data_IF_931104822646
#
_entry.id   IF_931104822646
#
_cell.length_a   1.000
_cell.length_b   1.000
_cell.length_c   1.000
_cell.angle_alpha   90.00
_cell.angle_beta   90.00
_cell.angle_gamma   90.00
#
_symmetry.space_group_name_H-M   'P 1'
#
loop_
_entity.id
_entity.type
_entity.pdbx_description
1 polymer ?
#
# COMPACT_ATOMS: atom_id res chain seq x y z
N UNK A 1 77.75 -21.30 4.98
CA UNK A 1 78.19 -20.63 5.86
C UNK A 1 77.91 -19.43 5.21
N UNK A 2 77.99 -18.17 6.67
CA UNK A 2 77.42 -17.06 5.69
C UNK A 2 76.58 -16.61 6.15
N UNK A 3 76.47 -15.46 6.64
CA UNK A 3 75.06 -14.54 7.25
C UNK A 3 75.05 -13.41 6.87
N UNK A 4 74.19 -12.83 6.44
CA UNK A 4 73.17 -11.21 6.33
C UNK A 4 74.61 -10.06 6.20
N UNK A 5 74.17 -9.01 5.56
CA UNK A 5 73.94 -7.67 5.91
C UNK A 5 73.85 -6.76 5.02
N UNK A 6 72.79 -5.36 5.42
CA UNK A 6 72.47 -4.64 4.40
C UNK A 6 71.50 -4.57 3.34
N UNK A 7 70.41 -3.19 3.38
CA UNK A 7 70.00 -2.10 4.28
C UNK A 7 68.59 -2.11 3.53
N UNK A 8 68.38 -0.62 4.03
CA UNK A 8 66.91 -0.45 5.04
C UNK A 8 66.00 -0.29 4.64
N UNK A 9 65.28 0.56 5.83
CA UNK A 9 63.64 0.58 6.03
C UNK A 9 62.88 1.74 4.92
N UNK A 10 61.67 1.22 4.95
CA UNK A 10 60.82 2.22 4.39
C UNK A 10 59.64 2.59 5.37
N UNK A 11 59.11 3.45 6.21
CA UNK A 11 58.14 3.55 7.36
C UNK A 11 57.12 4.57 6.24
N UNK A 12 55.47 4.08 6.11
CA UNK A 12 54.65 4.55 5.59
C UNK A 12 53.31 3.56 5.89
N UNK A 13 52.40 4.58 6.56
CA UNK A 13 51.21 4.61 7.34
C UNK A 13 50.52 3.86 7.16
N UNK A 14 49.50 3.00 7.76
CA UNK A 14 48.80 2.27 7.56
C UNK A 14 47.65 2.89 8.56
N UNK A 15 46.98 3.94 8.51
CA UNK A 15 45.97 4.81 9.30
C UNK A 15 44.52 5.30 8.67
N UNK A 16 44.06 4.79 8.04
CA UNK A 16 42.55 5.09 7.35
C UNK A 16 41.51 3.79 7.48
N UNK A 17 41.72 2.84 8.10
CA UNK A 17 40.37 2.06 7.77
C UNK A 17 39.62 1.66 9.22
N UNK A 18 39.95 2.20 10.07
CA UNK A 18 39.62 1.63 11.81
C UNK A 18 38.50 2.76 12.25
N UNK A 19 38.35 4.38 11.41
CA UNK A 19 37.34 5.55 11.63
C UNK A 19 35.71 5.33 10.84
N UNK A 20 36.23 4.95 10.04
CA UNK A 20 34.81 4.63 8.64
C UNK A 20 33.96 3.80 9.95
N UNK A 21 34.65 2.26 10.06
CA UNK A 21 33.59 1.44 10.87
C UNK A 21 33.11 1.87 12.05
N UNK A 22 33.53 2.89 12.66
CA UNK A 22 33.04 3.39 14.35
C UNK A 22 31.79 4.11 13.49
N UNK A 23 31.86 4.91 12.86
CA UNK A 23 30.96 5.71 12.27
C UNK A 23 29.59 5.12 11.81
N UNK A 24 29.85 3.76 11.08
CA UNK A 24 28.38 3.19 10.50
C UNK A 24 27.93 2.68 11.62
N UNK A 25 29.22 2.30 12.15
CA UNK A 25 27.85 1.25 13.33
C UNK A 25 27.65 2.30 14.66
N UNK A 26 27.60 3.68 14.72
CA UNK A 26 26.85 4.56 15.33
C UNK A 26 25.29 5.11 15.05
N UNK A 27 25.39 5.16 13.51
CA UNK A 27 24.51 5.67 12.54
C UNK A 27 23.56 4.65 12.80
N UNK A 28 23.69 2.92 12.63
CA UNK A 28 23.28 2.20 12.89
C UNK A 28 22.36 1.65 14.29
N UNK A 29 23.14 2.11 15.44
CA UNK A 29 22.81 2.12 16.27
C UNK A 29 21.74 3.24 16.59
N UNK A 30 21.39 4.13 16.33
CA UNK A 30 20.73 5.08 16.32
C UNK A 30 19.57 5.11 15.66
N UNK A 31 19.68 4.51 14.60
CA UNK A 31 18.74 4.09 13.59
C UNK A 31 17.93 3.07 14.16
N UNK A 32 18.15 1.90 14.67
CA UNK A 32 17.64 0.84 15.42
C UNK A 32 16.67 1.41 16.74
N UNK A 33 17.59 1.98 17.49
CA UNK A 33 17.38 2.99 18.91
C UNK A 33 15.79 3.03 18.69
N UNK A 34 16.09 3.98 17.37
CA UNK A 34 14.46 5.03 16.70
C UNK A 34 13.74 3.84 16.37
N UNK A 35 13.94 2.90 15.59
CA UNK A 35 12.85 2.27 14.98
C UNK A 35 12.68 0.91 16.54
N UNK A 36 13.23 0.86 17.24
CA UNK A 36 12.87 0.00 18.63
C UNK A 36 11.91 1.07 19.50
N UNK A 37 12.56 2.10 19.72
CA UNK A 37 11.40 3.20 20.51
C UNK A 37 10.05 3.26 19.55
N UNK A 38 10.02 3.34 18.11
CA UNK A 38 8.35 3.73 17.40
C UNK A 38 7.66 2.34 18.27
N UNK A 39 8.87 0.98 17.75
CA UNK A 39 7.28 0.02 17.60
C UNK A 39 7.28 -0.38 19.03
N UNK A 40 7.84 0.02 19.97
CA UNK A 40 7.59 0.28 21.55
C UNK A 40 6.43 1.03 21.92
N UNK A 41 6.78 2.04 21.52
CA UNK A 41 5.23 3.10 21.35
C UNK A 41 3.77 2.47 20.76
N UNK A 42 3.98 2.02 19.88
CA UNK A 42 3.31 1.14 18.90
C UNK A 42 2.34 0.25 19.29
N UNK A 43 3.82 -0.85 20.38
CA UNK A 43 3.13 -1.79 21.36
C UNK A 43 2.03 -1.05 22.16
N UNK A 44 2.91 -0.36 23.16
CA UNK A 44 1.95 0.41 24.67
C UNK A 44 0.84 0.76 23.77
N UNK A 45 0.33 1.71 22.55
CA UNK A 45 -0.72 1.82 21.90
C UNK A 45 -1.84 0.29 21.81
N UNK A 46 -1.04 -0.43 21.41
CA UNK A 46 -2.03 -1.90 21.31
C UNK A 46 -2.09 -2.04 22.46
N UNK A 47 -1.16 -2.33 23.30
CA UNK A 47 -1.48 -2.68 24.63
C UNK A 47 -2.66 -2.00 26.07
N UNK A 48 -3.09 -0.51 25.73
CA UNK A 48 -4.13 0.44 25.98
C UNK A 48 -4.83 -0.10 25.06
N UNK A 49 -5.11 -0.24 24.29
CA UNK A 49 -6.56 -0.69 23.66
C UNK A 49 -6.71 -1.89 23.42
N UNK A 50 -6.36 -2.88 24.09
CA UNK A 50 -6.33 -4.34 24.93
C UNK A 50 -6.70 -4.28 26.06
N UNK A 51 -7.01 -3.10 26.55
CA UNK A 51 -7.51 -3.05 28.00
C UNK A 51 -9.06 -2.64 28.45
N UNK A 52 -9.15 -1.61 27.38
CA UNK A 52 -10.48 -1.16 27.07
C UNK A 52 -11.40 -2.07 26.57
N UNK A 53 -11.62 -3.29 26.11
CA UNK A 53 -12.46 -4.27 25.80
C UNK A 53 -12.53 -5.60 26.69
N UNK A 54 -12.59 -5.12 28.01
CA UNK A 54 -13.52 -6.02 29.05
C UNK A 54 -14.68 -5.26 29.34
N UNK A 55 -16.24 -5.65 29.00
CA UNK A 55 -17.50 -6.12 29.24
C UNK A 55 -17.60 -6.11 30.55
N UNK A 56 -17.83 -5.70 31.44
CA UNK A 56 -18.25 -5.76 32.97
C UNK A 56 -20.27 -6.23 32.67
N UNK A 57 -19.83 -7.41 32.39
CA UNK A 57 -21.72 -7.79 32.44
C UNK A 57 -22.30 -7.77 34.18
N UNK A 58 -22.70 -7.01 34.57
CA UNK A 58 -23.06 -6.35 35.34
C UNK A 58 -24.90 -6.49 35.68
N UNK A 59 -25.47 -7.77 36.14
CA UNK A 59 -26.52 -8.55 36.32
C UNK A 59 -27.68 -7.01 36.98
N UNK A 60 -28.44 -6.17 36.89
CA UNK A 60 -29.22 -5.62 37.12
C UNK A 60 -30.50 -6.34 38.35
N UNK A 61 -30.44 -6.24 39.71
CA UNK A 61 -31.00 -6.57 40.32
C UNK A 61 -32.06 -5.36 40.85
N UNK A 62 -33.17 -5.34 40.63
CA UNK A 62 -34.11 -4.36 41.01
C UNK A 62 -34.06 -4.02 42.49
N UNK A 63 -33.69 -2.80 42.44
CA UNK A 63 -34.86 -2.14 44.10
C UNK A 63 -35.33 -0.88 43.96
N UNK A 64 -36.81 -1.00 44.60
CA UNK A 64 -37.65 0.21 44.06
C UNK A 64 -36.82 0.95 45.64
N UNK A 65 -36.99 2.65 45.32
CA UNK A 65 -37.30 3.63 46.24
C UNK A 65 -37.62 5.07 45.51
N UNK A 66 -38.85 5.38 45.88
CA UNK A 66 -39.54 6.62 45.68
C UNK A 66 -38.35 7.78 46.78
N UNK A 67 -38.27 9.21 45.90
CA UNK A 67 -38.17 10.01 46.60
C UNK A 67 -37.90 10.95 45.43
N UNK A 68 -38.99 12.29 45.89
CA UNK A 68 -39.36 13.11 45.02
C UNK A 68 -38.07 14.45 45.08
N UNK A 69 -37.33 15.03 43.79
CA UNK A 69 -37.15 16.02 43.91
C UNK A 69 -36.91 17.18 42.24
N UNK A 70 -37.41 18.03 42.76
CA UNK A 70 -37.52 19.27 41.63
C UNK A 70 -37.09 19.15 39.98
N UNK A 71 -37.06 19.82 38.97
CA UNK A 71 -36.58 19.79 37.82
C UNK A 71 -35.71 21.15 37.64
N UNK A 72 -34.32 20.95 36.97
CA UNK A 72 -33.64 22.12 36.94
C UNK A 72 -34.03 22.82 35.48
N UNK A 73 -33.52 24.31 35.50
CA UNK A 73 -34.34 25.53 34.77
C UNK A 73 -33.64 24.53 33.05
N UNK A 74 -35.28 24.91 32.25
CA UNK A 74 -34.35 24.91 30.94
C UNK A 74 -33.39 25.69 30.22
N UNK A 75 -32.39 25.02 29.98
CA UNK A 75 -31.05 25.63 29.03
C UNK A 75 -31.67 26.40 27.61
N UNK A 76 -31.65 27.62 27.76
CA UNK A 76 -31.96 28.38 26.06
C UNK A 76 -31.08 27.87 25.40
N UNK A 77 -31.05 27.06 25.15
CA UNK A 77 -29.66 26.52 23.65
C UNK A 77 -30.75 25.82 22.60
N UNK A 78 -31.82 26.26 22.28
CA UNK A 78 -32.11 25.98 20.94
C UNK A 78 -32.45 27.88 20.38
N UNK A 79 -31.62 28.38 19.59
CA UNK A 79 -32.22 28.97 18.82
C UNK A 79 -30.47 30.17 18.27
N UNK A 80 -29.53 28.69 17.38
CA UNK A 80 -28.89 29.52 16.41
C UNK A 80 -28.19 27.87 14.93
N UNK A 81 -29.21 27.60 14.26
CA UNK A 81 -28.38 27.58 13.26
C UNK A 81 -29.62 27.34 12.28
N UNK A 82 -29.89 28.12 11.61
CA UNK A 82 -30.83 27.47 10.40
C UNK A 82 -30.76 28.82 9.70
N UNK A 83 -29.85 28.17 8.44
CA UNK A 83 -29.87 28.83 6.89
C UNK A 83 -28.42 28.87 6.44
N UNK A 84 -28.01 27.05 5.58
CA UNK A 84 -27.19 27.06 4.62
C UNK A 84 -27.00 26.06 4.21
N UNK A 85 -27.27 24.83 5.25
CA UNK A 85 -27.42 23.42 5.17
C UNK A 85 -28.44 22.75 4.28
N UNK A 86 -29.59 22.88 3.54
CA UNK A 86 -30.46 22.65 3.46
C UNK A 86 -30.49 21.35 2.33
N UNK A 87 -29.60 21.51 1.16
CA UNK A 87 -29.15 21.03 0.16
C UNK A 87 -28.80 19.48 0.62
N UNK A 88 -27.42 19.38 1.21
CA UNK A 88 -26.54 19.22 1.79
C UNK A 88 -27.06 17.61 2.50
N UNK A 89 -27.55 18.84 3.72
CA UNK A 89 -28.09 17.46 4.85
C UNK A 89 -29.21 16.47 3.71
N UNK A 90 -29.96 16.62 3.05
CA UNK A 90 -30.62 15.50 2.47
C UNK A 90 -30.25 14.48 1.37
N UNK A 91 -29.02 14.89 1.00
CA UNK A 91 -28.49 13.59 0.24
C UNK A 91 -27.26 12.85 1.04
N UNK A 92 -27.16 12.80 2.70
CA UNK A 92 -26.05 12.39 3.12
C UNK A 92 -26.48 10.50 3.30
N UNK A 93 -25.71 10.00 2.56
CA UNK A 93 -25.69 8.46 3.00
C UNK A 93 -25.56 7.79 4.24
N UNK A 94 -26.17 7.35 4.24
CA UNK A 94 -26.14 6.31 5.33
C UNK A 94 -25.49 4.98 5.46
N UNK A 95 -23.84 5.03 6.24
CA UNK A 95 -23.24 4.17 5.76
C UNK A 95 -23.69 2.69 6.11
N UNK A 96 -24.93 2.17 6.91
CA UNK A 96 -25.55 0.80 6.97
C UNK A 96 -26.42 0.93 5.39
N UNK A 97 -26.44 1.54 4.10
CA UNK A 97 -26.80 1.19 3.25
C UNK A 97 -26.27 -0.19 2.15
N UNK A 98 -26.87 -0.91 2.35
CA UNK A 98 -26.14 -2.13 1.70
C UNK A 98 -26.44 -1.54 0.15
N UNK A 99 -26.97 -0.97 -0.98
CA UNK A 99 -26.12 -0.49 -2.10
C UNK A 99 -24.81 0.51 -1.97
N UNK A 100 -24.54 0.95 -1.19
CA UNK A 100 -23.13 1.67 -0.41
C UNK A 100 -22.18 0.41 -0.18
N UNK A 101 -22.75 -0.21 0.62
CA UNK A 101 -21.88 -1.73 0.36
C UNK A 101 -20.92 -2.41 -0.34
N UNK A 102 -22.22 -2.67 -0.98
CA UNK A 102 -22.25 -3.10 -2.85
C UNK A 102 -20.87 -2.68 -3.23
N UNK A 103 -21.39 -1.22 -3.60
CA UNK A 103 -20.33 -0.30 -4.08
C UNK A 103 -18.85 0.03 -3.68
N UNK A 104 -18.81 -0.38 -2.49
CA UNK A 104 -17.53 -0.31 -1.87
C UNK A 104 -16.46 -1.87 -1.88
N UNK A 105 -17.54 -2.76 -1.69
CA UNK A 105 -16.89 -4.05 -1.95
C UNK A 105 -16.74 -3.95 -3.58
N UNK A 106 -17.17 -3.31 -5.04
CA UNK A 106 -17.09 -3.31 -6.03
C UNK A 106 -15.76 -2.20 -6.65
N UNK A 107 -16.00 -1.61 -5.74
CA UNK A 107 -14.12 -0.75 -5.19
C UNK A 107 -13.32 -0.67 -5.23
N UNK A 108 -13.45 -1.48 -4.06
CA UNK A 108 -12.02 -2.41 -3.61
C UNK A 108 -11.51 -3.48 -4.40
N UNK A 109 -12.48 -4.09 -4.81
CA UNK A 109 -12.19 -5.28 -6.45
C UNK A 109 -11.87 -4.80 -7.39
N UNK A 110 -12.37 -3.49 -7.73
CA UNK A 110 -11.61 -2.88 -9.10
C UNK A 110 -10.49 -1.87 -8.51
N UNK A 111 -9.55 -1.85 -7.39
CA UNK A 111 -8.40 -1.11 -6.48
C UNK A 111 -7.45 -2.49 -6.84
N UNK A 112 -8.13 -3.70 -6.33
CA UNK A 112 -7.24 -4.81 -6.41
C UNK A 112 -6.30 -5.55 -7.54
N UNK A 113 -7.51 -5.71 -8.40
CA UNK A 113 -7.11 -5.66 -10.21
C UNK A 113 -6.49 -4.20 -10.73
N UNK A 114 -6.87 -3.03 -10.95
CA UNK A 114 -6.15 -2.07 -11.14
C UNK A 114 -4.51 -2.12 -10.73
N UNK A 115 -4.21 -2.06 -9.34
CA UNK A 115 -3.14 -2.29 -8.73
C UNK A 115 -2.63 -3.41 -9.36
N UNK A 116 -2.84 -4.93 -8.98
CA UNK A 116 -1.89 -5.57 -10.06
C UNK A 116 -2.22 -5.54 -11.57
N UNK A 117 -2.32 -4.65 -12.53
CA UNK A 117 -1.87 -3.91 -13.35
C UNK A 117 -1.30 -3.25 -13.36
N UNK A 118 -1.24 -2.51 -12.61
CA UNK A 118 -0.39 -1.00 -12.82
C UNK A 118 1.33 -1.63 -13.22
N UNK A 119 1.78 -2.48 -12.09
CA UNK A 119 3.37 -3.42 -12.21
C UNK A 119 3.41 -3.80 -13.62
N UNK A 120 2.51 -4.70 -14.35
CA UNK A 120 2.19 -5.55 -15.42
C UNK A 120 2.51 -4.19 -16.67
N UNK A 121 1.79 -3.34 -16.21
CA UNK A 121 1.19 -2.23 -17.43
C UNK A 121 3.61 -1.44 -17.50
N UNK A 122 3.49 -0.78 -16.18
CA UNK A 122 4.41 -0.46 -16.61
C UNK A 122 5.92 -1.45 -16.84
N UNK A 123 6.08 -2.77 -16.53
CA UNK A 123 7.04 -3.43 -16.80
C UNK A 123 7.09 -4.17 -18.43
N UNK A 124 5.91 -4.61 -18.67
CA UNK A 124 5.41 -5.43 -19.66
C UNK A 124 5.16 -4.20 -21.02
N UNK A 125 4.17 -3.38 -20.97
CA UNK A 125 3.83 -2.83 -21.69
C UNK A 125 4.19 -1.49 -22.16
N UNK A 126 5.45 -1.11 -23.08
CA UNK A 126 5.24 -0.31 -23.81
C UNK A 126 4.59 0.49 -24.45
N UNK A 127 3.21 1.14 -24.12
CA UNK A 127 1.80 1.25 -24.79
C UNK A 127 0.73 0.28 -24.08
N UNK A 128 -0.20 0.29 -23.70
CA UNK A 128 -1.25 0.16 -23.50
C UNK A 128 -2.46 -0.30 -24.66
N UNK A 129 -2.50 -1.48 -25.06
CA UNK A 129 -3.43 -1.93 -26.03
C UNK A 129 -4.79 -1.14 -25.50
N UNK A 130 -5.47 -0.89 -26.78
CA UNK A 130 -6.76 -0.17 -26.82
C UNK A 130 -8.18 -0.78 -25.49
N UNK A 131 -7.97 -2.28 -25.58
CA UNK A 131 -9.17 -3.00 -24.31
C UNK A 131 -7.99 -2.65 -22.87
N UNK A 132 -7.08 -2.67 -22.92
CA UNK A 132 -6.71 -2.08 -21.35
C UNK A 132 -7.09 -0.78 -21.17
N UNK A 133 -6.34 0.11 -22.02
CA UNK A 133 -6.44 1.06 -21.90
C UNK A 133 -7.81 2.09 -21.66
N UNK A 134 -9.06 1.50 -22.38
CA UNK A 134 -10.70 1.28 -21.91
C UNK A 134 -11.04 0.81 -20.59
N UNK A 135 -10.43 0.20 -20.37
CA UNK A 135 -10.32 -0.62 -18.92
C UNK A 135 -9.99 0.29 -17.67
N UNK A 136 -8.83 0.54 -17.96
CA UNK A 136 -8.53 1.48 -17.16
C UNK A 136 -8.85 3.25 -16.75
N UNK A 137 -9.37 3.16 -18.12
CA UNK A 137 -10.33 5.02 -18.03
C UNK A 137 -11.78 4.74 -17.33
N UNK A 138 -12.50 3.68 -17.55
CA UNK A 138 -13.84 2.77 -16.74
C UNK A 138 -13.73 3.02 -15.58
N UNK A 139 -12.10 2.38 -15.09
CA UNK A 139 -11.52 2.02 -13.57
C UNK A 139 -11.71 3.76 -12.62
N UNK A 140 -11.01 4.36 -13.45
CA UNK A 140 -10.67 6.08 -13.55
C UNK A 140 -11.86 6.42 -12.89
N UNK A 141 -13.14 6.57 -13.63
CA UNK A 141 -14.45 7.34 -13.84
C UNK A 141 -15.14 6.20 -12.51
N UNK A 142 -14.68 4.99 -12.40
CA UNK A 142 -15.71 4.48 -10.69
C UNK A 142 -15.11 4.92 -9.92
N UNK A 143 -13.85 5.13 -9.86
CA UNK A 143 -12.96 5.73 -8.70
C UNK A 143 -13.10 7.44 -8.42
N UNK A 144 -13.33 8.13 -9.26
CA UNK A 144 -14.10 9.20 -9.33
C UNK A 144 -15.22 9.80 -8.22
N UNK A 145 -16.06 8.72 -8.91
CA UNK A 145 -17.39 8.61 -7.88
C UNK A 145 -16.94 8.40 -6.59
N UNK A 146 -16.17 7.46 -6.29
CA UNK A 146 -15.84 6.90 -4.91
C UNK A 146 -15.46 7.82 -4.26
N UNK A 147 -14.75 8.84 -5.18
CA UNK A 147 -14.24 9.83 -3.84
C UNK A 147 -15.53 11.26 -3.71
N UNK A 148 -16.40 11.15 -4.61
CA UNK A 148 -17.49 12.08 -4.86
C UNK A 148 -18.26 11.36 -3.43
N UNK A 149 -18.76 9.99 -3.70
CA UNK A 149 -19.45 9.52 -2.56
C UNK A 149 -19.01 9.16 -0.98
N UNK A 150 -17.27 9.68 -0.53
CA UNK A 150 -17.20 9.43 0.08
C UNK A 150 -17.20 10.77 0.70
N UNK A 151 -17.26 11.73 0.23
CA UNK A 151 -17.59 13.50 0.84
C UNK A 151 -19.38 13.15 1.60
N UNK A 152 -19.95 12.66 1.02
CA UNK A 152 -21.49 12.64 0.87
C UNK A 152 -21.96 11.57 2.22
N UNK A 153 -20.87 10.81 2.61
CA UNK A 153 -21.40 9.48 3.64
C UNK A 153 -20.84 10.20 4.89
N UNK A 154 -21.72 9.87 5.79
CA UNK A 154 -21.70 9.87 6.92
C UNK A 154 -20.85 8.83 8.06
N UNK A 155 -19.85 9.84 8.96
CA UNK A 155 -18.94 8.61 9.56
C UNK A 155 -19.57 8.61 11.03
N UNK A 156 -19.27 7.40 11.45
CA UNK A 156 -19.21 7.15 12.99
C UNK A 156 -18.17 8.18 13.18
N UNK A 157 -18.21 8.63 14.66
CA UNK A 157 -17.90 9.54 15.36
C UNK A 157 -17.11 8.22 16.74
N UNK A 158 -15.75 8.60 16.71
CA UNK A 158 -14.97 7.04 17.63
C UNK A 158 -15.07 7.22 19.21
N UNK A 159 -15.68 9.20 19.65
CA UNK A 159 -15.16 9.25 21.14
C UNK A 159 -16.88 9.16 21.35
N UNK A 160 -17.55 9.76 20.28
CA UNK A 160 -19.45 9.87 21.04
C UNK A 160 -20.00 8.34 20.65
N UNK A 161 -19.33 7.68 19.66
CA UNK A 161 -20.28 6.70 18.90
C UNK A 161 -21.54 6.90 18.57
N UNK A 162 -21.51 8.38 17.99
CA UNK A 162 -22.88 8.79 17.29
C UNK A 162 -22.37 9.02 16.05
N UNK A 163 -23.68 8.82 14.63
CA UNK A 163 -23.02 9.28 13.38
C UNK A 163 -23.58 10.47 13.35
N UNK A 164 -22.45 11.48 12.44
CA UNK A 164 -21.97 12.58 12.27
C UNK A 164 -22.79 12.82 10.68
N UNK A 165 -23.89 13.57 10.67
CA UNK A 165 -23.97 14.17 9.57
C UNK A 165 -23.82 15.95 8.96
N UNK A 166 -22.70 16.14 9.42
CA UNK A 166 -22.60 17.57 9.23
C UNK A 166 -20.97 17.40 7.73
N UNK A 167 -22.27 17.98 6.92
CA UNK A 167 -21.13 17.74 5.42
C UNK A 167 -19.38 18.20 5.48
N UNK A 168 -19.73 19.88 6.23
CA UNK A 168 -18.42 20.02 6.54
C UNK A 168 -17.25 19.58 6.96
N UNK A 169 -18.03 19.05 8.63
CA UNK A 169 -17.27 17.68 9.16
C UNK A 169 -16.61 16.49 8.73
N UNK A 170 -17.41 15.95 7.51
CA UNK A 170 -17.03 15.22 6.81
C UNK A 170 -16.10 15.43 5.57
N UNK A 171 -16.26 16.21 5.17
CA UNK A 171 -15.60 17.12 4.14
C UNK A 171 -13.88 17.30 4.70
N UNK A 172 -13.49 17.66 5.69
CA UNK A 172 -12.69 18.45 6.39
C UNK A 172 -11.53 16.93 7.01
N UNK A 173 -12.57 16.23 7.37
CA UNK A 173 -11.76 14.89 8.14
C UNK A 173 -11.40 13.90 7.15
N UNK A 174 -11.83 13.59 5.31
CA UNK A 174 -11.42 12.95 4.57
C UNK A 174 -10.86 13.60 3.71
N UNK A 175 -10.58 15.35 3.73
CA UNK A 175 -9.66 15.90 3.10
C UNK A 175 -8.12 16.04 3.75
N UNK A 176 -8.43 15.94 5.70
CA UNK A 176 -6.62 15.79 6.19
C UNK A 176 -6.29 14.28 5.89
N UNK A 177 -7.12 13.33 5.96
CA UNK A 177 -6.78 11.70 5.92
C UNK A 177 -6.27 11.40 4.35
N UNK A 178 -7.48 11.22 3.66
CA UNK A 178 -7.49 10.13 2.41
C UNK A 178 -7.37 10.52 1.56
N UNK A 179 -8.28 11.94 1.30
CA UNK A 179 -8.41 12.62 0.06
C UNK A 179 -7.45 12.76 -0.86
N UNK A 180 -5.86 13.67 -0.33
CA UNK A 180 -4.85 13.15 -1.26
C UNK A 180 -4.09 12.01 -2.01
N UNK A 181 -4.07 10.73 -1.52
CA UNK A 181 -3.90 9.66 -1.69
C UNK A 181 -4.81 9.23 -2.86
N UNK A 182 -6.15 9.63 -2.58
CA UNK A 182 -7.29 8.95 -3.34
C UNK A 182 -7.49 9.48 -4.72
N UNK A 183 -7.01 11.17 -4.39
CA UNK A 183 -6.87 12.21 -5.97
C UNK A 183 -5.57 11.84 -6.24
N UNK A 184 -4.45 11.50 -6.08
CA UNK A 184 -2.79 11.11 -6.60
C UNK A 184 -3.50 9.64 -7.25
N UNK A 185 -4.17 8.73 -6.54
CA UNK A 185 -4.47 7.60 -7.65
C UNK A 185 -5.27 7.71 -8.31
N UNK A 186 -6.49 8.38 -8.33
CA UNK A 186 -7.77 9.20 -9.57
C UNK A 186 -6.89 9.48 -10.85
N UNK A 187 -5.48 10.12 -10.49
CA UNK A 187 -4.92 10.69 -12.29
C UNK A 187 -4.39 10.14 -12.89
N UNK A 188 -4.89 10.54 -13.97
CA UNK A 188 -4.49 10.09 -15.72
C UNK A 188 -3.09 10.19 -15.91
N UNK A 189 -2.13 9.00 -14.99
CA UNK A 189 -0.87 9.88 -15.63
C UNK A 189 -0.67 8.85 -16.85
N UNK A 190 -1.02 7.60 -17.69
CA UNK A 190 -0.79 7.57 -18.87
C UNK A 190 -0.84 8.13 -20.00
N UNK A 191 -1.77 9.25 -19.51
CA UNK A 191 -2.33 10.26 -20.74
C UNK A 191 -1.24 11.44 -20.43
N UNK A 192 -0.57 11.68 -19.20
CA UNK A 192 0.51 12.36 -18.88
C UNK A 192 1.89 11.85 -19.81
N UNK A 193 2.03 10.73 -19.96
CA UNK A 193 3.03 10.10 -20.15
C UNK A 193 3.04 10.11 -21.55
N UNK A 194 1.82 9.89 -22.30
CA UNK A 194 1.82 9.68 -23.60
C UNK A 194 1.78 11.48 -24.23
N UNK A 195 1.33 12.37 -23.57
CA UNK A 195 1.24 14.02 -23.79
C UNK A 195 2.54 14.05 -23.62
N UNK A 196 3.45 14.08 -22.48
CA UNK A 196 4.90 14.32 -22.56
C UNK A 196 6.03 13.58 -23.73
N UNK A 197 5.37 13.09 -24.35
CA UNK A 197 6.53 12.16 -25.26
C UNK A 197 7.44 11.07 -24.86
N UNK A 198 6.36 10.27 -24.20
CA UNK A 198 6.55 9.05 -23.58
C UNK A 198 8.34 9.13 -22.97
N UNK A 199 8.44 9.95 -22.64
CA UNK A 199 9.81 10.10 -21.43
C UNK A 199 9.97 8.99 -20.25
N UNK A 200 10.89 8.52 -20.07
CA UNK A 200 10.64 6.85 -19.04
C UNK A 200 10.97 7.98 -17.40
N UNK A 201 11.72 9.15 -17.45
CA UNK A 201 11.21 9.82 -16.29
C UNK A 201 9.42 10.30 -15.58
N UNK A 202 8.83 10.16 -16.84
CA UNK A 202 7.13 10.37 -16.82
C UNK A 202 6.59 9.17 -16.39
N UNK A 203 6.97 8.29 -17.05
CA UNK A 203 6.53 6.73 -16.45
C UNK A 203 6.51 6.14 -15.19
N UNK A 204 7.78 6.97 -14.26
CA UNK A 204 7.62 6.89 -13.10
C UNK A 204 6.64 7.08 -12.26
N UNK A 205 5.65 8.23 -12.84
CA UNK A 205 4.94 8.58 -11.69
C UNK A 205 3.29 7.48 -11.92
N UNK A 206 3.93 6.63 -12.88
CA UNK A 206 1.93 5.25 -13.11
C UNK A 206 2.97 4.65 -11.96
N UNK A 207 3.61 4.45 -10.86
CA UNK A 207 3.78 4.38 -9.77
C UNK A 207 3.06 4.68 -8.30
N UNK A 208 2.60 6.30 -8.50
CA UNK A 208 1.49 6.97 -7.66
C UNK A 208 -0.03 6.28 -7.73
N UNK A 209 -0.18 5.63 -8.61
CA UNK A 209 -1.31 4.72 -9.08
C UNK A 209 -1.54 3.66 -7.72
N UNK A 210 -0.33 3.15 -7.01
CA UNK A 210 -0.46 2.20 -6.42
C UNK A 210 -0.50 2.42 -4.98
N UNK A 211 -1.05 4.09 -4.65
CA UNK A 211 -1.87 4.75 -3.78
C UNK A 211 -3.38 3.70 -3.56
N UNK A 212 -3.86 3.05 -4.59
CA UNK A 212 -5.07 2.39 -4.59
C UNK A 212 -5.16 1.41 -3.93
N UNK A 213 -3.94 0.98 -3.60
CA UNK A 213 -3.59 -0.35 -2.74
C UNK A 213 -4.61 0.32 -1.06
N UNK A 214 -4.25 1.03 -0.69
CA UNK A 214 -4.59 1.77 0.67
C UNK A 214 -5.82 1.11 0.75
N UNK A 215 -6.82 1.22 -0.41
CA UNK A 215 -8.46 0.65 -0.21
C UNK A 215 -8.15 -0.54 0.19
N UNK A 216 -7.69 -1.52 -0.35
CA UNK A 216 -7.65 -2.90 -0.03
C UNK A 216 -6.69 -3.04 1.14
N UNK A 217 -5.79 -2.60 1.58
CA UNK A 217 -5.47 -2.58 3.01
C UNK A 217 -6.68 -2.08 3.99
N UNK A 218 -7.15 -0.92 3.55
CA UNK A 218 -8.38 -0.51 4.32
C UNK A 218 -9.31 -1.96 4.46
N UNK A 219 -9.98 -2.44 3.53
CA UNK A 219 -10.58 -3.43 3.47
C UNK A 219 -10.42 -4.77 4.39
N UNK A 220 -9.06 -4.89 4.22
CA UNK A 220 -8.52 -6.16 5.21
C UNK A 220 -8.39 -5.21 6.51
N UNK A 221 -8.11 -4.61 6.79
CA UNK A 221 -8.06 -3.70 8.46
C UNK A 221 -9.79 -3.80 8.93
N UNK A 222 -10.30 -3.41 8.02
CA UNK A 222 -11.96 -3.73 8.51
C UNK A 222 -12.44 -5.35 8.59
N UNK A 223 -12.20 -5.98 7.68
CA UNK A 223 -12.26 -7.32 7.69
C UNK A 223 -11.52 -8.00 9.35
N UNK A 224 -10.59 -7.68 9.60
CA UNK A 224 -9.83 -8.31 10.69
C UNK A 224 -10.24 -7.24 12.28
N UNK A 225 -11.15 -6.63 11.82
CA UNK A 225 -11.82 -6.23 13.28
C UNK A 225 -13.52 -6.56 13.29
N UNK A 226 -13.81 -7.50 12.14
CA UNK A 226 -15.56 -7.82 12.20
C UNK A 226 -15.44 -9.45 12.52
N UNK A 227 -16.19 -9.32 13.99
CA UNK A 227 -16.41 -10.09 14.97
C UNK A 227 -16.67 -11.90 14.61
N UNK A 228 -16.97 -11.32 13.16
CA UNK A 228 -17.87 -13.05 12.56
C UNK A 228 -17.41 -13.48 11.94
N UNK A 229 -15.96 -13.47 11.54
CA UNK A 229 -14.71 -13.83 10.88
C UNK A 229 -13.66 -14.01 11.64
N UNK A 230 -12.78 -15.12 11.81
CA UNK A 230 -11.98 -15.32 12.02
C UNK A 230 -10.90 -14.83 11.97
N UNK A 231 -10.03 -13.98 13.19
CA UNK A 231 -8.91 -12.86 12.66
C UNK A 231 -7.73 -13.88 12.01
N UNK A 232 -7.48 -15.32 12.99
CA UNK A 232 -6.19 -15.83 12.21
C UNK A 232 -6.33 -16.17 10.75
N UNK A 233 -7.31 -16.54 10.73
CA UNK A 233 -7.55 -16.53 9.24
C UNK A 233 -7.32 -15.94 8.50
N UNK A 234 -8.06 -14.56 8.80
CA UNK A 234 -7.74 -13.26 7.85
C UNK A 234 -6.48 -12.95 7.60
N UNK A 235 -5.82 -12.84 9.11
CA UNK A 235 -3.97 -12.58 8.82
C UNK A 235 -3.36 -13.26 7.79
N UNK A 236 -3.87 -14.51 7.88
CA UNK A 236 -2.72 -15.57 6.40
C UNK A 236 -3.04 -14.77 5.60
N UNK A 237 -4.41 -14.69 5.47
CA UNK A 237 -5.17 -14.47 3.58
C UNK A 237 -4.27 -12.86 3.39
N UNK A 238 -4.25 -12.17 4.57
CA UNK A 238 -3.59 -10.82 4.40
C UNK A 238 -2.12 -11.13 4.06
N UNK A 239 -1.34 -12.14 4.34
CA UNK A 239 -0.28 -12.10 4.36
C UNK A 239 0.29 -12.94 3.32
N UNK A 240 -0.61 -13.86 2.81
CA UNK A 240 -0.57 -14.67 1.37
C UNK A 240 -0.66 -13.51 0.20
N UNK A 241 -1.53 -12.35 0.19
CA UNK A 241 -1.71 -11.60 -0.74
C UNK A 241 -0.72 -10.87 -1.02
N UNK A 242 -0.26 -9.68 0.49
CA UNK A 242 0.45 -9.01 0.30
C UNK A 242 2.31 -10.01 -0.30
N UNK A 243 2.02 -10.85 -0.02
CA UNK A 243 3.63 -11.61 -0.31
C UNK A 243 3.61 -11.92 -1.86
N UNK A 244 1.91 -12.59 -2.48
CA UNK A 244 1.66 -12.89 -4.08
C UNK A 244 2.40 -11.34 -4.96
N UNK A 245 1.64 -10.39 -3.93
CA UNK A 245 1.78 -8.80 -4.52
C UNK A 245 3.08 -8.53 -4.81
N UNK A 246 4.05 -8.51 -3.85
CA UNK A 246 4.79 -8.16 -3.72
C UNK A 246 6.28 -9.05 -4.69
N UNK A 247 6.09 -10.12 -4.58
CA UNK A 247 6.55 -11.34 -5.79
C UNK A 247 6.33 -10.64 -6.83
N UNK A 248 4.75 -10.60 -7.66
CA UNK A 248 4.48 -9.84 -8.94
C UNK A 248 5.32 -8.58 -9.25
N UNK A 249 5.15 -7.55 -8.19
CA UNK A 249 5.71 -6.35 -8.70
C UNK A 249 7.08 -6.18 -8.65
N UNK A 250 7.88 -7.35 -8.27
CA UNK A 250 9.38 -7.69 -8.14
C UNK A 250 9.72 -8.29 -9.20
N UNK A 251 8.58 -9.20 -10.13
CA UNK A 251 8.98 -10.08 -11.46
C UNK A 251 8.92 -8.98 -12.20
N UNK A 252 7.81 -7.80 -12.53
CA UNK A 252 7.33 -6.90 -12.79
C UNK A 252 8.52 -5.95 -13.50
N UNK A 253 9.19 -5.41 -12.18
CA UNK A 253 10.73 -5.08 -12.02
C UNK A 253 11.91 -5.53 -12.54
N UNK A 254 12.16 -7.09 -12.48
CA UNK A 254 12.60 -7.38 -13.05
C UNK A 254 12.92 -7.46 -13.99
N UNK A 255 11.91 -7.70 -15.13
CA UNK A 255 11.67 -7.89 -16.46
C UNK A 255 11.99 -6.37 -17.34
N UNK A 256 11.22 -5.74 -16.30
CA UNK A 256 11.67 -3.98 -16.64
C UNK A 256 12.87 -3.48 -17.06
N UNK A 257 13.73 -3.99 -15.53
CA UNK A 257 15.15 -3.58 -16.02
C UNK A 257 16.20 -4.52 -16.93
N UNK A 258 15.63 -5.77 -17.57
CA UNK A 258 16.44 -6.44 -18.59
C UNK A 258 15.66 -5.84 -19.53
N UNK A 259 14.70 -5.12 -19.98
CA UNK A 259 14.81 -4.78 -21.05
C UNK A 259 14.95 -3.15 -21.07
N UNK A 260 15.96 -2.78 -20.35
CA UNK A 260 16.26 -1.01 -20.16
C UNK A 260 17.81 -1.26 -21.09
N UNK A 261 18.24 -2.56 -21.08
CA UNK A 261 19.56 -2.91 -21.69
C UNK A 261 18.94 -2.70 -23.12
N UNK A 262 20.20 -2.25 -24.61
CA UNK A 262 19.95 -2.21 -25.41
C UNK A 262 20.18 -3.65 -26.26
N UNK A 263 19.46 -3.75 -27.46
CA UNK A 263 19.05 -5.01 -28.20
C UNK A 263 20.35 -6.09 -28.40
N UNK A 264 21.71 -4.89 -28.36
CA UNK A 264 22.89 -5.97 -29.02
C UNK A 264 23.58 -6.43 -27.30
N UNK A 265 22.86 -5.60 -26.28
CA UNK A 265 23.74 -6.54 -24.82
C UNK A 265 22.22 -7.47 -24.06
N UNK A 266 21.25 -7.92 -25.33
CA UNK A 266 19.94 -9.04 -24.57
C UNK A 266 20.42 -10.49 -23.78
N UNK A 267 21.81 -10.27 -24.46
CA UNK A 267 22.20 -12.11 -24.11
C UNK A 267 23.05 -12.02 -22.72
N UNK A 268 23.39 -10.59 -22.06
CA UNK A 268 23.66 -10.51 -20.84
C UNK A 268 23.07 -10.09 -19.56
N UNK A 269 21.54 -10.23 -20.33
CA UNK A 269 20.65 -10.12 -19.55
C UNK A 269 20.52 -11.06 -18.20
N UNK A 270 19.82 -10.89 -17.04
CA UNK A 270 18.96 -12.54 -16.65
C UNK A 270 18.48 -13.58 -17.33
N UNK A 271 17.30 -13.01 -17.96
CA UNK A 271 16.47 -13.79 -19.15
C UNK A 271 17.33 -13.90 -20.39
N UNK A 272 18.26 -13.32 -20.85
CA UNK A 272 18.55 -13.10 -22.10
C UNK A 272 19.71 -14.57 -22.22
N UNK A 273 20.35 -14.27 -21.03
CA UNK A 273 21.55 -15.74 -20.82
C UNK A 273 20.76 -17.21 -20.34
N UNK A 274 19.55 -17.13 -20.26
CA UNK A 274 18.84 -18.41 -19.91
C UNK A 274 18.55 -19.19 -21.09
N UNK A 275 18.90 -20.55 -21.01
CA UNK A 275 18.81 -21.77 -22.28
C UNK A 275 17.68 -22.72 -21.51
N UNK A 276 16.54 -22.91 -21.56
CA UNK A 276 15.86 -23.96 -20.89
C UNK A 276 15.79 -25.07 -21.84
N UNK A 277 16.93 -26.04 -22.16
CA UNK A 277 16.39 -27.16 -22.99
C UNK A 277 16.74 -26.80 -24.52
N UNK A 278 16.17 -26.80 -25.57
CA UNK A 278 16.35 -26.28 -26.83
C UNK A 278 16.15 -25.14 -27.39
N UNK A 279 15.52 -24.15 -25.98
CA UNK A 279 15.10 -22.63 -26.33
C UNK A 279 16.08 -21.64 -25.87
N UNK A 280 16.53 -21.17 -26.65
CA UNK A 280 17.50 -19.89 -26.41
C UNK A 280 16.66 -18.41 -26.56
N UNK A 281 16.85 -17.77 -25.05
CA UNK A 281 16.16 -16.46 -24.68
C UNK A 281 16.79 -15.57 -25.32
N UNK A 282 17.90 -15.75 -25.98
CA UNK A 282 18.94 -14.45 -26.65
C UNK A 282 18.36 -13.31 -27.43
N UNK A 283 16.97 -13.21 -28.03
CA UNK A 283 15.99 -12.29 -28.33
C UNK A 283 14.56 -12.77 -27.31
N UNK A 284 14.41 -12.56 -26.30
CA UNK A 284 13.68 -12.80 -25.50
C UNK A 284 12.10 -11.59 -25.73
N UNK A 285 13.16 -10.77 -26.63
CA UNK A 285 11.39 -9.55 -26.61
C UNK A 285 10.48 -10.64 -27.54
N UNK A 286 11.07 -11.57 -28.71
CA UNK A 286 9.83 -11.70 -29.78
C UNK A 286 9.03 -13.28 -29.11
N UNK A 287 9.58 -13.60 -28.33
CA UNK A 287 8.77 -14.44 -26.82
C UNK A 287 7.41 -14.13 -26.76
N UNK A 288 6.57 -15.01 -26.91
CA UNK A 288 5.19 -14.61 -26.35
C UNK A 288 5.46 -14.24 -25.14
N UNK A 289 3.81 -12.56 -24.56
CA UNK A 289 3.89 -12.42 -23.43
C UNK A 289 4.01 -13.35 -22.48
N UNK A 290 3.04 -14.10 -22.34
CA UNK A 290 2.85 -15.09 -21.30
C UNK A 290 3.98 -16.06 -20.72
N UNK A 291 4.71 -16.56 -21.61
CA UNK A 291 6.11 -17.27 -21.70
C UNK A 291 7.06 -16.03 -20.52
N UNK A 292 7.29 -14.98 -20.93
CA UNK A 292 8.15 -13.53 -20.49
C UNK A 292 7.55 -13.47 -19.27
N UNK A 293 6.21 -13.32 -18.86
CA UNK A 293 5.76 -13.04 -17.49
C UNK A 293 5.73 -14.59 -16.69
N UNK A 294 5.57 -15.78 -17.19
CA UNK A 294 5.82 -16.71 -16.18
C UNK A 294 7.12 -17.12 -15.58
N UNK A 295 8.46 -16.65 -16.74
CA UNK A 295 9.86 -17.05 -16.62
C UNK A 295 10.14 -15.78 -15.62
N UNK A 296 9.93 -14.56 -15.49
CA UNK A 296 10.08 -13.45 -14.47
C UNK A 296 9.00 -13.94 -12.96
N UNK A 297 7.99 -14.11 -13.18
CA UNK A 297 7.48 -14.54 -11.84
C UNK A 297 8.24 -15.94 -11.41
N UNK A 298 8.63 -17.03 -12.05
CA UNK A 298 9.72 -17.91 -11.61
C UNK A 298 10.94 -17.73 -10.48
N UNK A 299 11.20 -16.45 -11.94
CA UNK A 299 12.64 -16.05 -11.29
C UNK A 299 12.61 -15.15 -9.91
N UNK A 300 11.50 -14.26 -9.98
CA UNK A 300 11.07 -13.38 -8.62
C UNK A 300 10.44 -14.26 -7.34
N UNK A 301 10.23 -15.59 -7.46
CA UNK A 301 10.00 -16.49 -6.66
C UNK A 301 10.68 -17.21 -6.08
N UNK A 302 11.90 -17.78 -6.80
CA UNK A 302 12.77 -18.83 -6.24
C UNK A 302 13.99 -17.66 -5.43
N UNK A 303 14.28 -16.53 -6.04
CA UNK A 303 14.90 -15.38 -5.13
C UNK A 303 14.37 -15.06 -4.10
N UNK A 304 12.50 -14.76 -4.03
CA UNK A 304 12.31 -14.80 -2.43
C UNK A 304 11.76 -15.88 -1.36
N UNK A 305 12.11 -16.87 -2.18
CA UNK A 305 11.76 -18.19 -1.33
C UNK A 305 13.38 -18.47 -0.65
N UNK A 306 14.56 -17.54 -1.63
CA UNK A 306 15.70 -18.30 -1.14
C UNK A 306 16.50 -19.57 -1.45
N UNK A 307 15.41 -20.14 -2.36
CA UNK A 307 15.49 -21.90 -3.31
C UNK A 307 16.97 -21.05 -3.82
N UNK A 308 17.18 -20.40 -4.73
CA UNK A 308 18.24 -19.54 -5.32
C UNK A 308 18.90 -20.49 -6.14
N UNK A 309 18.14 -21.45 -6.67
CA UNK A 309 18.34 -22.87 -8.06
C UNK A 309 18.95 -21.84 -9.42
N UNK A 310 18.10 -20.59 -9.36
CA UNK A 310 18.29 -19.89 -10.68
C UNK A 310 19.72 -19.51 -11.59
N UNK A 311 20.30 -19.36 -10.24
CA UNK A 311 21.97 -19.24 -10.56
C UNK A 311 22.71 -19.85 -11.06
N UNK A 312 22.41 -21.68 -10.72
CA UNK A 312 23.06 -23.05 -10.92
C UNK A 312 23.36 -23.29 -12.11
N UNK A 313 22.56 -22.34 -13.04
CA UNK A 313 22.85 -22.97 -14.59
C UNK A 313 22.84 -21.79 -15.11
N UNK A 314 23.48 -20.56 -14.82
CA UNK A 314 23.99 -19.23 -16.19
C UNK A 314 25.85 -19.64 -16.19
#
# INVERSE_FOLDING_TARGET
MFTETGQPAARGLDRSSSSLTGIRRCVHAVQMGRWLGLNRRVGEEEEEAEKEYQVDVLPDRLKSSRSSRAPPPRSLSRLADDGEGGFLRSHIVHPNNEWYRIWTRFIVFWAAFSSFLTPLEFGFFRGLPWNLFLLDMVGQIAFLIDIVLRFLVAYRDSDTFCIIYNPTSIAIRYCKSSFIFDLLGCFPWDVIYKACGRKEEVRYLLWIRMTRTQKVTQFFRDLEKDIRVNYLFTRIVKLIVVELYFTHTAACIFYYLATTLPESMEGYTWIGSLQLGDYSYSHFRDIDLTTRYITSMYFAIVTMTTVGKFWSHA
#
